data_IF_638561922628
#
_entry.id   IF_638561922628
#
_cell.length_a   1.000
_cell.length_b   1.000
_cell.length_c   1.000
_cell.angle_alpha   90.00
_cell.angle_beta   90.00
_cell.angle_gamma   90.00
#
_symmetry.space_group_name_H-M   'P 1'
#
loop_
_entity.id
_entity.type
_entity.pdbx_description
1 polymer ?
#
# COMPACT_ATOMS: atom_id res chain seq x y z
N UNK A 1 -1.58 -30.08 -29.66
CA UNK A 1 -0.58 -30.28 -28.18
C UNK A 1 0.77 -29.90 -28.73
N UNK A 2 0.54 -28.41 -28.60
CA UNK A 2 1.91 -27.77 -29.61
C UNK A 2 2.77 -27.28 -28.36
N UNK A 3 3.73 -27.47 -28.66
CA UNK A 3 5.52 -27.32 -27.62
C UNK A 3 5.59 -26.21 -27.05
N UNK A 4 5.43 -26.58 -25.23
CA UNK A 4 5.84 -25.35 -24.57
C UNK A 4 7.45 -25.01 -24.42
N UNK A 5 8.36 -25.32 -25.49
CA UNK A 5 9.79 -25.65 -25.04
C UNK A 5 10.68 -24.17 -26.39
N UNK A 6 11.22 -23.66 -26.21
CA UNK A 6 11.66 -22.66 -27.10
C UNK A 6 12.72 -23.82 -27.82
N UNK A 7 12.61 -23.59 -29.50
CA UNK A 7 13.90 -24.32 -29.54
C UNK A 7 15.22 -23.79 -29.55
N UNK A 8 16.44 -24.83 -29.49
CA UNK A 8 17.95 -24.53 -29.50
C UNK A 8 18.24 -23.31 -30.18
N UNK A 9 18.82 -22.45 -29.64
CA UNK A 9 19.53 -21.19 -30.23
C UNK A 9 18.61 -19.89 -30.76
N UNK A 10 17.38 -20.53 -29.99
CA UNK A 10 16.75 -18.60 -29.58
C UNK A 10 17.30 -17.90 -29.48
N UNK A 11 17.36 -16.11 -29.71
CA UNK A 11 17.56 -15.18 -28.75
C UNK A 11 16.68 -15.40 -27.67
N UNK A 12 17.81 -15.07 -26.53
CA UNK A 12 17.17 -14.41 -24.90
C UNK A 12 16.58 -13.19 -25.00
N UNK A 13 15.05 -13.53 -25.42
CA UNK A 13 14.60 -11.08 -25.61
C UNK A 13 13.77 -11.47 -23.89
N UNK A 14 14.16 -10.37 -23.26
CA UNK A 14 12.72 -9.91 -22.46
C UNK A 14 11.76 -9.58 -22.64
N UNK A 15 10.88 -10.75 -21.98
CA UNK A 15 9.67 -11.24 -21.85
C UNK A 15 8.94 -9.55 -21.89
N UNK A 16 7.91 -9.16 -23.02
CA UNK A 16 7.12 -8.21 -23.33
C UNK A 16 6.06 -8.41 -22.40
N UNK A 17 5.24 -9.47 -21.00
CA UNK A 17 4.26 -9.78 -20.78
C UNK A 17 3.79 -8.57 -19.72
N UNK A 18 2.78 -8.21 -19.31
CA UNK A 18 2.55 -7.66 -18.23
C UNK A 18 3.11 -7.47 -16.70
N UNK A 19 3.00 -8.57 -16.56
CA UNK A 19 3.79 -9.85 -15.63
C UNK A 19 5.07 -9.33 -14.91
N UNK A 20 5.74 -9.55 -16.11
CA UNK A 20 6.98 -8.87 -16.22
C UNK A 20 7.45 -7.73 -16.16
N UNK A 21 6.86 -6.78 -16.86
CA UNK A 21 7.04 -5.17 -16.49
C UNK A 21 6.05 -4.42 -15.23
N UNK A 22 5.83 -5.55 -14.72
CA UNK A 22 5.14 -5.52 -13.14
C UNK A 22 5.97 -5.69 -12.38
N UNK A 23 7.30 -6.83 -12.32
CA UNK A 23 7.91 -7.19 -11.83
C UNK A 23 9.10 -6.15 -11.58
N UNK A 24 9.51 -5.58 -12.90
CA UNK A 24 10.36 -4.96 -13.42
C UNK A 24 10.13 -3.39 -12.21
N UNK A 25 9.14 -2.71 -12.80
CA UNK A 25 8.62 -1.83 -11.93
C UNK A 25 8.78 -1.83 -10.49
N UNK A 26 8.39 -3.22 -9.43
CA UNK A 26 8.80 -3.41 -7.93
C UNK A 26 10.20 -3.12 -7.73
N UNK A 27 11.21 -3.65 -8.40
CA UNK A 27 12.25 -3.83 -8.35
C UNK A 27 12.37 -2.16 -8.68
N UNK A 28 12.38 -2.02 -9.37
CA UNK A 28 12.34 -0.01 -9.76
C UNK A 28 12.24 0.57 -8.79
N UNK A 29 10.68 0.06 -8.00
CA UNK A 29 10.55 1.38 -7.01
C UNK A 29 11.33 0.43 -5.41
N UNK A 30 11.90 -0.61 -5.38
CA UNK A 30 12.58 -1.22 -4.37
C UNK A 30 13.98 -0.97 -4.61
N UNK A 31 14.49 -0.35 -5.89
CA UNK A 31 15.89 0.19 -5.57
C UNK A 31 15.61 1.68 -5.43
N UNK A 32 14.83 2.25 -5.84
CA UNK A 32 14.60 4.14 -5.59
C UNK A 32 14.32 4.34 -4.18
N UNK A 33 13.59 3.13 -3.50
CA UNK A 33 13.54 3.65 -2.18
C UNK A 33 14.84 3.52 -1.66
N UNK A 34 15.46 4.98 -1.08
CA UNK A 34 16.54 4.91 -0.19
C UNK A 34 16.30 4.03 0.92
N UNK A 35 17.15 3.62 1.20
CA UNK A 35 17.21 2.93 2.90
C UNK A 35 17.48 4.34 2.95
N UNK A 36 16.15 5.00 3.40
CA UNK A 36 15.98 5.54 4.36
C UNK A 36 15.91 5.21 5.62
N UNK A 37 17.60 5.96 6.20
CA UNK A 37 17.76 5.59 7.59
C UNK A 37 16.25 5.29 8.55
N UNK A 38 16.12 4.26 8.55
CA UNK A 38 15.26 3.96 9.31
C UNK A 38 14.89 4.06 10.98
N UNK A 39 15.90 4.63 11.11
CA UNK A 39 16.69 5.27 12.38
C UNK A 39 16.52 6.24 12.92
N UNK A 40 15.85 7.36 12.63
CA UNK A 40 15.04 8.33 12.84
C UNK A 40 13.95 7.18 13.58
N UNK A 41 13.73 6.93 14.61
CA UNK A 41 12.77 6.57 15.59
C UNK A 41 12.03 7.69 15.40
N UNK A 42 10.92 7.51 14.78
CA UNK A 42 10.25 8.73 14.60
C UNK A 42 9.07 8.81 15.86
N UNK A 43 9.25 9.55 16.80
CA UNK A 43 8.48 10.13 18.30
C UNK A 43 7.90 10.97 17.55
N UNK A 44 6.20 10.36 18.04
CA UNK A 44 5.48 11.11 17.41
C UNK A 44 4.32 11.03 18.96
N UNK A 45 4.61 12.73 19.58
CA UNK A 45 3.22 12.89 20.84
C UNK A 45 2.23 12.81 20.42
N UNK A 46 1.29 12.03 21.02
CA UNK A 46 -0.43 11.78 20.31
C UNK A 46 -1.38 12.30 21.94
N UNK A 47 -2.34 12.52 22.11
CA UNK A 47 -3.53 12.85 22.85
C UNK A 47 -3.56 11.74 23.76
N UNK A 48 -3.81 11.35 24.99
CA UNK A 48 -4.10 9.86 25.31
C UNK A 48 -5.10 10.36 26.83
N UNK A 49 -6.31 9.55 26.31
CA UNK A 49 -7.26 9.62 27.97
C UNK A 49 -7.04 8.44 28.69
N UNK A 50 -7.00 8.86 29.86
CA UNK A 50 -7.07 7.20 30.34
C UNK A 50 -7.86 7.35 31.59
N UNK A 51 -9.34 6.44 31.73
CA UNK A 51 -9.99 6.40 32.56
C UNK A 51 -10.86 7.75 32.90
N UNK A 52 -11.43 8.26 31.43
CA UNK A 52 -11.69 9.46 31.39
C UNK A 52 -11.40 10.45 32.03
N UNK A 53 -10.15 10.68 32.77
CA UNK A 53 -9.13 11.63 32.97
C UNK A 53 -8.96 12.66 31.83
N UNK A 54 -8.30 14.04 32.10
CA UNK A 54 -7.86 14.70 31.20
C UNK A 54 -7.22 14.64 30.34
N UNK A 55 -6.51 14.76 29.05
CA UNK A 55 -5.69 14.73 28.39
C UNK A 55 -4.41 14.99 28.63
N UNK A 56 -3.76 13.40 28.41
CA UNK A 56 -2.69 13.02 28.13
C UNK A 56 -1.55 13.54 27.05
N UNK A 57 -0.35 13.97 26.89
CA UNK A 57 0.34 14.00 25.70
C UNK A 57 1.22 13.10 25.92
N UNK A 58 1.72 11.92 25.00
CA UNK A 58 2.37 10.94 25.27
C UNK A 58 3.07 10.91 24.13
N UNK A 59 4.43 10.82 24.03
CA UNK A 59 5.43 10.57 23.05
C UNK A 59 5.35 8.99 23.08
N UNK A 60 5.73 8.72 21.92
CA UNK A 60 6.04 7.46 21.40
C UNK A 60 7.11 6.93 20.40
N UNK A 61 7.69 6.04 20.31
CA UNK A 61 8.39 5.68 19.08
C UNK A 61 7.41 4.70 17.69
N UNK A 62 6.70 5.65 16.98
CA UNK A 62 6.05 5.07 16.27
C UNK A 62 6.38 3.75 15.90
N UNK A 63 7.73 3.16 15.46
CA UNK A 63 7.70 1.80 14.58
C UNK A 63 7.71 0.80 15.82
N UNK A 64 8.04 0.94 17.35
CA UNK A 64 7.43 -0.04 18.58
C UNK A 64 5.95 -0.15 18.85
N UNK A 65 5.04 1.05 18.66
CA UNK A 65 4.05 0.90 18.59
C UNK A 65 3.23 0.48 17.57
N UNK A 66 3.66 0.98 16.46
CA UNK A 66 3.37 -0.43 14.84
C UNK A 66 3.69 -1.86 15.35
N UNK A 67 4.72 -2.12 15.37
CA UNK A 67 4.84 -3.48 15.65
C UNK A 67 4.39 -4.02 16.68
N UNK A 68 3.56 -3.54 18.09
CA UNK A 68 3.05 -4.10 19.17
C UNK A 68 1.57 -4.15 18.56
N UNK A 69 1.23 -3.09 17.36
CA UNK A 69 -0.23 -3.12 17.42
C UNK A 69 -0.43 -4.12 15.91
N UNK A 70 0.40 -5.07 15.33
CA UNK A 70 1.04 -5.75 13.93
C UNK A 70 0.47 -4.76 12.96
N UNK A 71 0.80 -3.63 12.96
CA UNK A 71 0.66 -2.55 11.75
C UNK A 71 1.95 -2.69 10.81
N UNK A 72 1.68 -2.48 9.65
CA UNK A 72 2.99 -2.72 9.03
C UNK A 72 4.42 -1.63 9.07
N UNK A 73 5.65 -1.98 8.86
CA UNK A 73 6.31 -0.48 9.41
C UNK A 73 6.19 0.69 8.26
N UNK A 74 5.84 0.62 7.52
CA UNK A 74 5.34 1.86 6.58
C UNK A 74 4.23 2.23 6.36
N UNK A 75 3.65 3.51 6.37
CA UNK A 75 2.23 3.91 6.18
C UNK A 75 1.36 3.41 4.64
N UNK A 76 0.94 2.84 4.31
CA UNK A 76 0.71 2.31 2.90
C UNK A 76 -0.39 2.93 2.28
N UNK A 77 -0.92 3.89 3.30
CA UNK A 77 -1.31 4.95 2.53
C UNK A 77 -1.25 6.30 1.96
N UNK A 78 -0.48 6.46 3.01
CA UNK A 78 0.47 7.65 2.45
C UNK A 78 1.51 7.61 1.36
N UNK A 79 2.28 6.40 1.50
CA UNK A 79 3.54 6.37 0.22
C UNK A 79 3.63 4.32 0.18
N UNK A 80 2.09 4.38 -1.10
CA UNK A 80 2.25 3.16 -2.17
C UNK A 80 0.68 3.49 -3.05
N UNK A 81 0.08 2.73 -3.46
CA UNK A 81 -0.40 2.51 -4.87
C UNK A 81 -1.87 3.33 -4.52
N UNK A 82 -2.18 3.88 -3.30
CA UNK A 82 -3.04 4.75 -2.78
C UNK A 82 -2.48 6.16 -2.60
N UNK A 83 -1.40 6.39 -2.43
CA UNK A 83 -1.57 7.72 -2.71
C UNK A 83 -2.07 8.96 -3.46
N UNK A 84 -2.21 8.36 -4.70
CA UNK A 84 -3.04 9.09 -5.59
C UNK A 84 -4.40 9.23 -5.35
N UNK A 85 -5.04 7.87 -4.49
CA UNK A 85 -6.57 7.40 -4.86
C UNK A 85 -7.23 8.46 -4.07
N UNK A 86 -8.04 9.40 -5.33
CA UNK A 86 -8.75 10.19 -4.39
C UNK A 86 -9.90 9.56 -4.81
N UNK A 87 -10.92 9.12 -3.53
CA UNK A 87 -12.57 8.51 -3.58
C UNK A 87 -13.03 9.61 -5.02
N UNK A 88 -14.48 8.83 -5.70
CA UNK A 88 -14.59 9.24 -6.62
C UNK A 88 -15.60 10.36 -5.88
N UNK A 89 -16.11 11.62 -6.91
CA UNK A 89 -17.11 12.27 -5.62
C UNK A 89 -18.25 11.46 -5.33
N UNK A 90 -18.64 11.28 -4.21
CA UNK A 90 -20.48 10.73 -4.32
C UNK A 90 -21.40 11.34 -5.58
N UNK A 91 -22.02 10.77 -6.12
CA UNK A 91 -22.89 10.55 -6.94
C UNK A 91 -24.12 11.39 -6.51
N UNK A 92 -24.05 12.85 -7.16
CA UNK A 92 -25.37 13.95 -6.97
C UNK A 92 -26.95 13.24 -7.37
N UNK A 93 -26.89 12.05 -8.04
CA UNK A 93 -27.64 11.52 -8.20
C UNK A 93 -28.11 10.36 -7.52
N UNK A 94 -29.57 9.75 -6.92
CA UNK A 94 -29.30 8.62 -6.09
C UNK A 94 -29.82 7.52 -7.67
N UNK A 95 -28.60 6.59 -7.42
CA UNK A 95 -28.97 5.43 -8.15
C UNK A 95 -30.39 4.71 -8.02
N UNK A 96 -30.70 4.31 -9.07
CA UNK A 96 -32.60 4.24 -8.60
C UNK A 96 -31.62 2.42 -8.34
N UNK A 97 -32.88 2.05 -7.56
CA UNK A 97 -32.33 0.98 -7.19
C UNK A 97 -33.39 -0.15 -7.76
N UNK A 98 -32.66 -0.62 -8.88
CA UNK A 98 -33.79 -1.62 -9.94
C UNK A 98 -33.24 -3.28 -9.25
N UNK A 99 -32.34 -3.65 -8.42
CA UNK A 99 -32.58 -4.72 -8.38
C UNK A 99 -33.12 -5.16 -7.54
N UNK A 100 -33.74 -3.83 -6.40
CA UNK A 100 -35.47 -4.15 -5.42
C UNK A 100 -36.20 -4.28 -6.34
N UNK A 101 -36.32 -3.68 -7.68
CA UNK A 101 -37.63 -3.41 -8.52
C UNK A 101 -39.08 -4.79 -8.76
N UNK A 102 -38.00 -5.87 -8.59
CA UNK A 102 -39.03 -7.17 -8.54
C UNK A 102 -39.35 -7.45 -7.28
N UNK A 103 -40.59 -7.75 -6.46
CA UNK A 103 -41.38 -8.98 -6.04
C UNK A 103 -42.74 -8.04 -5.53
#
# INVERSE_FOLDING_TARGET
MTQARQPAGAPVTLPDSATFRQMQHLDAVGAALPVSNHEEALHQTIAVRLNGSTELQLTFNVQELRALLGLPSHNALGQGIFASYQPPPEPTEDMEDVDHQDN
#
